data_IF_816959573796
#
_entry.id   IF_816959573796
#
_cell.length_a   1.000
_cell.length_b   1.000
_cell.length_c   1.000
_cell.angle_alpha   90.00
_cell.angle_beta   90.00
_cell.angle_gamma   90.00
#
_symmetry.space_group_name_H-M   'P 1'
#
loop_
_entity.id
_entity.type
_entity.pdbx_description
1 polymer ?
#
# COMPACT_ATOMS: atom_id res chain seq x y z
N UNK A 1 19.26 24.56 19.37
CA UNK A 1 18.34 24.50 18.85
C UNK A 1 17.31 23.20 19.43
N UNK A 2 16.09 23.41 20.11
CA UNK A 2 15.46 22.66 20.68
C UNK A 2 15.42 21.78 19.59
N UNK A 3 15.43 20.38 20.24
CA UNK A 3 15.23 19.22 19.38
C UNK A 3 13.45 19.50 18.92
N UNK A 4 13.52 19.15 17.25
CA UNK A 4 12.71 19.33 16.45
C UNK A 4 11.68 17.50 16.58
N UNK A 5 12.64 16.78 17.41
CA UNK A 5 12.44 15.35 17.30
C UNK A 5 11.45 14.73 18.03
N UNK A 6 10.27 13.95 17.86
CA UNK A 6 8.78 13.72 18.55
C UNK A 6 9.54 12.25 19.84
N UNK A 7 9.17 12.47 21.09
CA UNK A 7 9.56 11.60 21.71
C UNK A 7 8.49 10.52 21.75
N UNK A 8 8.80 9.29 22.00
CA UNK A 8 7.56 7.89 21.49
C UNK A 8 7.04 7.85 23.16
N UNK A 9 5.88 7.98 23.40
CA UNK A 9 5.19 7.08 24.43
C UNK A 9 4.78 6.31 24.42
N UNK A 10 3.95 5.57 23.33
CA UNK A 10 3.52 4.43 23.24
C UNK A 10 3.16 3.88 21.60
N UNK A 11 3.09 2.56 21.35
CA UNK A 11 2.76 2.00 19.64
C UNK A 11 1.96 0.99 20.05
N UNK A 12 0.45 1.10 19.59
CA UNK A 12 -0.37 -0.35 19.80
C UNK A 12 -1.22 -0.16 18.66
N UNK A 13 -1.06 -1.66 18.17
CA UNK A 13 -2.07 -2.06 17.18
C UNK A 13 -3.71 -2.14 17.94
N UNK A 14 -4.25 -1.22 17.29
CA UNK A 14 -5.79 -0.95 17.84
C UNK A 14 -7.11 -1.60 17.03
N UNK A 15 -6.36 -2.17 15.93
CA UNK A 15 -6.91 -2.92 14.95
C UNK A 15 -6.27 -3.65 13.94
N UNK A 16 -6.74 -5.03 13.42
CA UNK A 16 -5.79 -5.80 12.79
C UNK A 16 -6.97 -6.78 11.99
N UNK A 17 -6.61 -6.70 10.77
CA UNK A 17 -7.56 -8.29 9.91
C UNK A 17 -6.42 -8.75 8.84
N UNK A 18 -6.69 -9.78 8.12
CA UNK A 18 -5.70 -9.99 7.17
C UNK A 18 -5.20 -9.24 6.19
N UNK A 19 -5.96 -7.75 5.81
CA UNK A 19 -5.26 -6.95 5.07
C UNK A 19 -4.72 -5.80 5.74
N UNK A 20 -4.43 -5.50 6.46
CA UNK A 20 -3.94 -4.31 7.26
C UNK A 20 -3.68 -4.61 8.38
N UNK A 21 -3.05 -3.73 9.36
CA UNK A 21 -3.19 -3.13 10.60
C UNK A 21 -2.94 -1.76 10.48
N UNK A 22 -4.12 -1.24 11.97
CA UNK A 22 -3.84 0.06 12.46
C UNK A 22 -3.42 0.51 13.71
N UNK A 23 -2.05 0.98 13.72
CA UNK A 23 -1.38 1.29 14.80
C UNK A 23 -1.64 2.45 15.63
N UNK A 24 -1.65 2.78 16.88
CA UNK A 24 -1.86 4.25 17.22
C UNK A 24 -0.29 4.18 17.48
N UNK A 25 0.31 5.73 17.17
CA UNK A 25 1.56 5.93 17.77
C UNK A 25 1.84 7.47 18.73
N UNK A 26 1.62 7.08 19.93
CA UNK A 26 1.68 8.16 20.95
C UNK A 26 2.98 9.11 21.01
N UNK A 27 3.49 10.04 21.30
CA UNK A 27 4.26 10.68 21.50
C UNK A 27 4.49 12.24 22.00
N UNK A 28 5.55 12.94 22.34
CA UNK A 28 5.37 13.97 23.41
C UNK A 28 6.30 14.90 21.98
N UNK A 29 5.56 16.03 21.81
CA UNK A 29 5.83 17.44 20.54
C UNK A 29 7.07 18.05 21.16
N UNK A 30 8.16 18.74 20.60
CA UNK A 30 9.08 19.71 21.01
C UNK A 30 8.18 20.76 21.39
N UNK A 31 7.99 21.18 22.79
CA UNK A 31 6.82 21.64 23.18
C UNK A 31 6.04 20.62 24.56
N UNK A 32 6.42 19.88 24.31
CA UNK A 32 5.40 19.17 26.26
C UNK A 32 4.87 18.84 25.51
N UNK A 33 3.67 19.16 24.42
CA UNK A 33 2.22 18.64 24.08
C UNK A 33 2.38 17.12 23.91
N UNK A 34 1.17 16.41 24.18
CA UNK A 34 1.28 14.57 23.77
C UNK A 34 0.46 15.03 22.37
N UNK A 35 0.66 13.63 21.38
CA UNK A 35 0.25 14.04 20.08
C UNK A 35 0.15 12.73 19.92
N UNK A 36 -0.68 12.07 18.81
CA UNK A 36 -1.11 10.99 18.46
C UNK A 36 -1.11 11.17 16.51
N UNK A 37 -0.32 9.90 16.02
CA UNK A 37 -0.32 9.23 14.59
C UNK A 37 -0.90 8.15 14.49
N UNK A 38 -2.06 7.73 13.90
CA UNK A 38 -2.85 6.76 13.51
C UNK A 38 -1.92 6.11 12.04
N UNK A 39 -1.52 4.93 12.01
CA UNK A 39 -0.69 4.55 11.10
C UNK A 39 -1.08 3.28 10.44
N UNK A 40 -1.83 3.15 9.36
CA UNK A 40 -1.74 2.54 8.39
C UNK A 40 -0.79 1.72 8.01
N UNK A 41 -0.80 0.06 8.48
CA UNK A 41 0.30 -0.93 8.20
C UNK A 41 -0.08 -1.79 7.08
N UNK A 42 0.62 -1.96 5.58
CA UNK A 42 -0.18 -2.66 4.35
C UNK A 42 0.90 -3.67 3.96
N UNK A 43 0.54 -4.35 3.40
CA UNK A 43 1.94 -5.09 2.46
C UNK A 43 2.44 -4.12 1.56
N UNK A 44 3.15 -4.29 0.94
CA UNK A 44 3.80 -3.34 -0.13
C UNK A 44 2.94 -4.10 -1.34
N UNK A 45 3.01 -3.71 -2.70
CA UNK A 45 2.18 -3.70 -3.72
C UNK A 45 3.12 -2.92 -5.16
N UNK A 46 2.76 -3.82 -6.33
CA UNK A 46 3.16 -3.30 -7.48
C UNK A 46 1.82 -2.68 -8.28
N UNK A 47 1.99 -1.85 -9.06
CA UNK A 47 1.36 -1.38 -10.19
C UNK A 47 1.69 -1.02 -11.77
N UNK A 48 1.13 -1.86 -12.71
CA UNK A 48 1.96 -2.20 -13.97
C UNK A 48 1.20 -1.23 -14.83
N UNK A 49 2.05 -0.28 -15.80
CA UNK A 49 1.77 0.43 -16.51
C UNK A 49 2.23 -0.19 -17.90
N UNK A 50 1.23 -1.99 -18.43
CA UNK A 50 1.52 -1.88 -19.81
C UNK A 50 1.48 -1.43 -20.97
N UNK A 51 2.52 -1.04 -21.67
CA UNK A 51 2.53 -0.19 -22.78
C UNK A 51 2.80 -1.24 -24.18
N UNK A 52 1.69 -1.14 -25.03
CA UNK A 52 2.16 -1.81 -26.35
C UNK A 52 1.36 -1.04 -27.16
N UNK A 53 2.03 -0.65 -28.37
CA UNK A 53 1.31 0.45 -30.09
C UNK A 53 1.06 1.78 -29.66
N UNK A 54 1.85 2.49 -28.61
CA UNK A 54 1.20 3.30 -27.97
C UNK A 54 -0.10 3.55 -27.14
N UNK A 55 -0.64 2.44 -26.93
CA UNK A 55 -1.96 2.12 -26.04
C UNK A 55 -1.01 1.70 -24.61
N UNK A 56 -2.19 1.81 -23.60
CA UNK A 56 -2.05 1.54 -21.81
C UNK A 56 -3.09 0.36 -21.78
N UNK A 57 -2.51 -0.74 -21.05
CA UNK A 57 -3.54 -1.93 -21.23
C UNK A 57 -4.27 -1.27 -19.50
N UNK A 58 -5.71 -1.36 -19.66
CA UNK A 58 -6.11 -0.81 -18.16
C UNK A 58 -7.27 -2.64 -18.00
N UNK A 59 -7.68 -2.78 -16.85
CA UNK A 59 -8.87 -3.73 -16.34
C UNK A 59 -9.68 -3.37 -15.85
N UNK A 60 -10.93 -3.53 -15.73
CA UNK A 60 -12.09 -2.67 -14.92
C UNK A 60 -12.58 -3.60 -13.58
N UNK A 61 -12.46 -3.44 -12.44
CA UNK A 61 -12.44 -3.56 -11.16
C UNK A 61 -13.73 -2.99 -10.43
N UNK A 62 -14.33 -4.32 -9.66
CA UNK A 62 -15.52 -3.69 -9.08
C UNK A 62 -14.70 -3.31 -7.38
N UNK A 63 -14.56 -1.91 -6.79
CA UNK A 63 -13.84 -1.93 -5.56
C UNK A 63 -14.84 -1.54 -4.33
N UNK A 64 -14.84 -2.52 -3.90
CA UNK A 64 -16.13 -2.73 -2.78
C UNK A 64 -16.00 -1.49 -1.31
N UNK A 65 -14.47 -0.95 -1.10
CA UNK A 65 -14.80 -0.08 -0.31
C UNK A 65 -15.46 1.80 -0.61
N UNK A 66 -15.10 1.91 -2.48
CA UNK A 66 -16.08 2.74 -2.68
C UNK A 66 -17.28 2.31 -3.82
N UNK A 67 -17.87 0.90 -3.65
CA UNK A 67 -19.04 0.54 -4.67
C UNK A 67 -18.93 0.81 -5.54
N UNK A 68 -18.22 1.00 -6.61
CA UNK A 68 -18.15 0.99 -8.32
C UNK A 68 -17.03 0.43 -8.99
N UNK A 69 -17.39 0.33 -10.01
CA UNK A 69 -16.48 -0.25 -11.42
C UNK A 69 -15.82 0.63 -11.44
N UNK A 70 -14.25 0.62 -11.76
CA UNK A 70 -13.17 1.69 -12.29
C UNK A 70 -12.63 0.70 -13.41
N UNK A 71 -11.90 1.86 -14.23
CA UNK A 71 -10.59 1.51 -14.96
C UNK A 71 -9.35 2.00 -14.48
N UNK A 72 -8.62 0.72 -13.76
CA UNK A 72 -7.64 0.74 -13.06
C UNK A 72 -6.32 0.20 -13.86
N UNK A 73 -5.16 0.37 -13.61
CA UNK A 73 -3.87 -0.01 -14.25
C UNK A 73 -4.03 -1.59 -13.32
N UNK A 74 -3.33 -2.94 -14.08
CA UNK A 74 -3.38 -3.73 -13.08
C UNK A 74 -2.62 -3.89 -12.16
N UNK A 75 -2.72 -4.11 -10.81
CA UNK A 75 -2.06 -4.41 -9.43
C UNK A 75 -1.98 -5.57 -8.87
N UNK A 76 -1.26 -5.72 -8.13
CA UNK A 76 -1.59 -6.74 -6.66
C UNK A 76 -0.58 -6.68 -5.71
N UNK A 77 -1.09 -7.07 -4.89
CA UNK A 77 0.18 -7.16 -3.47
C UNK A 77 1.18 -8.09 -3.55
N UNK A 78 2.09 -7.98 -2.91
CA UNK A 78 3.50 -9.14 -2.71
C UNK A 78 2.70 -9.97 -1.59
N UNK A 79 2.71 -10.98 -2.27
CA UNK A 79 2.40 -12.24 -1.74
C UNK A 79 3.54 -13.32 -1.40
N UNK A 80 4.35 -12.75 -1.70
CA UNK A 80 5.69 -13.65 -1.70
C UNK A 80 6.56 -13.21 -0.24
N UNK A 81 7.10 -14.05 0.23
CA UNK A 81 8.18 -13.52 1.77
C UNK A 81 9.17 -13.03 1.64
N UNK A 82 9.85 -13.05 -0.19
CA UNK A 82 10.76 -11.89 -0.43
C UNK A 82 10.41 -10.71 -1.20
N UNK A 83 9.51 -10.37 -0.69
CA UNK A 83 8.92 -9.09 -1.33
C UNK A 83 9.39 -8.66 -2.46
N UNK A 84 10.02 -9.00 -3.74
CA UNK A 84 10.30 -8.64 -4.43
C UNK A 84 8.99 -8.05 -5.67
N UNK A 85 8.67 -7.08 -5.71
CA UNK A 85 8.06 -6.34 -6.53
C UNK A 85 8.14 -6.00 -8.01
N UNK A 86 9.41 -6.69 -8.59
CA UNK A 86 9.07 -6.60 -9.50
C UNK A 86 8.60 -8.42 -10.54
N UNK A 87 8.79 -8.93 -9.92
CA UNK A 87 8.55 -10.66 -10.04
C UNK A 87 6.82 -10.60 -9.18
N UNK A 88 6.19 -9.87 -8.25
CA UNK A 88 4.83 -9.53 -7.87
C UNK A 88 4.34 -8.62 -8.92
N UNK A 89 4.76 -7.91 -9.96
CA UNK A 89 4.41 -6.80 -11.05
C UNK A 89 3.96 -8.20 -12.40
N UNK A 90 5.30 -8.91 -12.53
CA UNK A 90 4.74 -10.15 -13.48
C UNK A 90 4.07 -10.91 -13.65
N UNK A 91 3.95 -11.29 -12.14
CA UNK A 91 2.75 -12.39 -11.86
C UNK A 91 1.30 -11.59 -12.29
N UNK A 92 0.90 -10.41 -11.69
CA UNK A 92 -0.07 -9.74 -11.41
C UNK A 92 -0.28 -8.86 -12.78
N UNK A 93 0.55 -9.05 -14.06
CA UNK A 93 0.21 -8.24 -15.19
C UNK A 93 -0.66 -9.52 -16.20
N UNK A 94 0.44 -11.10 -15.79
CA UNK A 94 -0.32 -12.12 -16.51
C UNK A 94 -1.08 -12.70 -16.08
N UNK A 95 -1.71 -12.51 -14.72
CA UNK A 95 -3.14 -13.13 -13.97
C UNK A 95 -4.41 -11.59 -14.30
N UNK A 96 -3.82 -10.52 -14.32
CA UNK A 96 -5.15 -9.90 -14.56
C UNK A 96 -5.17 -9.72 -16.04
N UNK A 97 -4.24 -8.81 -16.70
CA UNK A 97 -4.52 -8.51 -18.04
C UNK A 97 -4.31 -9.38 -19.02
N UNK A 98 -3.36 -11.09 -18.79
CA UNK A 98 -3.34 -11.89 -19.95
C UNK A 98 -1.38 -11.23 -20.67
N UNK A 99 -1.05 -10.33 -20.56
CA UNK A 99 0.57 -10.57 -20.66
C UNK A 99 1.34 -10.72 -20.20
N UNK A 100 3.00 -10.24 -20.83
CA UNK A 100 4.14 -11.01 -20.26
C UNK A 100 4.92 -10.02 -20.79
N UNK A 101 5.58 -9.32 -20.05
CA UNK A 101 7.15 -8.53 -20.32
C UNK A 101 8.47 -8.54 -19.45
N UNK A 102 9.36 -8.44 -20.57
CA UNK A 102 10.58 -8.85 -19.35
C UNK A 102 11.43 -7.72 -19.34
#
# INVERSE_FOLDING_TARGET
MPSSELTPLSSDIVYENPWLRVREDRFIRPGGAEGLYGVVEKDDFAVIAAVANGQVQLVEQFRYPVQGRYWELPQGVAKAANGDLLETAKIELREEAGFVAE
#
